data_IF_310675995254
#
_entry.id   IF_310675995254
#
_cell.length_a   1.000
_cell.length_b   1.000
_cell.length_c   1.000
_cell.angle_alpha   90.00
_cell.angle_beta   90.00
_cell.angle_gamma   90.00
#
_symmetry.space_group_name_H-M   'P 1'
#
loop_
_entity.id
_entity.type
_entity.pdbx_description
1 polymer ?
#
# COMPACT_ATOMS: atom_id res chain seq x y z
N UNK A 1 -11.48 -6.70 -17.51
CA UNK A 1 -11.84 -7.38 -16.01
C UNK A 1 -11.71 -8.66 -16.08
N UNK A 2 -11.07 -8.89 -14.90
CA UNK A 2 -10.58 -10.32 -14.89
C UNK A 2 -11.73 -11.54 -14.75
N UNK A 3 -11.51 -12.11 -14.91
CA UNK A 3 -12.88 -13.60 -15.64
C UNK A 3 -13.56 -14.14 -14.07
N UNK A 4 -13.00 -14.41 -13.24
CA UNK A 4 -13.63 -14.08 -11.75
C UNK A 4 -14.42 -13.48 -11.23
N UNK A 5 -14.10 -11.49 -11.98
CA UNK A 5 -15.02 -10.77 -11.41
C UNK A 5 -16.41 -10.61 -12.11
N UNK A 6 -15.99 -11.38 -13.24
CA UNK A 6 -17.72 -11.31 -14.27
C UNK A 6 -18.00 -12.39 -13.42
N UNK A 7 -17.66 -13.81 -13.11
CA UNK A 7 -18.29 -15.00 -12.30
C UNK A 7 -19.16 -14.74 -11.40
N UNK A 8 -18.40 -13.49 -10.42
CA UNK A 8 -19.65 -13.02 -9.03
C UNK A 8 -20.54 -12.35 -9.41
N UNK A 9 -19.97 -11.59 -10.37
CA UNK A 9 -21.18 -9.84 -10.87
C UNK A 9 -22.54 -10.85 -11.10
N UNK A 10 -22.36 -11.78 -11.80
CA UNK A 10 -23.50 -12.71 -12.86
C UNK A 10 -23.82 -13.87 -12.13
N UNK A 11 -23.42 -14.06 -11.02
CA UNK A 11 -24.11 -15.38 -10.50
C UNK A 11 -24.67 -15.03 -8.81
N UNK A 12 -24.10 -14.16 -8.67
CA UNK A 12 -24.32 -13.10 -6.92
C UNK A 12 -23.84 -14.35 -6.09
N UNK A 13 -23.24 -15.49 -6.55
CA UNK A 13 -22.79 -16.40 -5.51
C UNK A 13 -21.89 -15.54 -4.46
N UNK A 14 -22.09 -16.45 -2.78
CA UNK A 14 -21.31 -15.91 -1.60
C UNK A 14 -20.17 -16.85 -2.03
N UNK A 15 -18.52 -16.26 -1.17
CA UNK A 15 -17.26 -16.51 -1.77
C UNK A 15 -17.02 -16.55 -0.10
N UNK A 16 -16.17 -17.58 0.95
CA UNK A 16 -15.84 -17.23 1.98
C UNK A 16 -14.43 -16.65 1.63
N UNK A 17 -13.96 -16.18 2.92
CA UNK A 17 -12.47 -15.18 3.29
C UNK A 17 -11.53 -15.88 2.63
N UNK A 18 -11.41 -17.62 2.89
CA UNK A 18 -10.05 -17.79 1.45
C UNK A 18 -10.38 -17.49 -0.03
N UNK A 19 -11.26 -17.78 -0.50
CA UNK A 19 -11.40 -16.72 -1.82
C UNK A 19 -11.31 -15.73 -2.01
N UNK A 20 -11.84 -15.27 -0.62
CA UNK A 20 -11.61 -13.49 -1.02
C UNK A 20 -10.16 -13.13 -0.84
N UNK A 21 -9.35 -13.73 -0.26
CA UNK A 21 -8.18 -13.44 -0.32
C UNK A 21 -7.04 -13.48 -1.34
N UNK A 22 -7.37 -15.02 -1.90
CA UNK A 22 -7.12 -15.61 -3.14
C UNK A 22 -7.22 -14.34 -4.26
N UNK A 23 -8.60 -13.75 -4.81
CA UNK A 23 -9.12 -12.87 -5.57
C UNK A 23 -8.17 -11.00 -4.84
N UNK A 24 -7.07 -11.03 -3.63
CA UNK A 24 -6.78 -10.19 -3.61
C UNK A 24 -7.47 -8.84 -3.05
N UNK A 25 -8.80 -9.33 -2.37
CA UNK A 25 -10.28 -8.32 -1.68
C UNK A 25 -9.53 -8.73 -0.48
N UNK A 26 -9.28 -9.28 -0.02
CA UNK A 26 -8.81 -9.14 1.29
C UNK A 26 -7.57 -9.42 1.64
N UNK A 27 -6.36 -8.81 2.26
CA UNK A 27 -5.24 -9.06 2.58
C UNK A 27 -4.80 -9.99 3.21
N UNK A 28 -5.71 -10.17 4.95
CA UNK A 28 -5.09 -11.26 5.79
C UNK A 28 -6.60 -11.71 6.37
N UNK A 29 -6.90 -12.60 6.86
CA UNK A 29 -7.82 -13.19 7.81
C UNK A 29 -7.05 -13.39 9.36
N UNK A 30 -7.87 -12.40 10.14
CA UNK A 30 -7.73 -12.97 11.83
C UNK A 30 -8.84 -13.33 12.30
N UNK A 31 -8.64 -14.17 13.95
CA UNK A 31 -9.77 -14.79 14.55
C UNK A 31 -10.44 -13.49 15.40
N UNK A 32 -11.60 -13.23 15.73
CA UNK A 32 -12.29 -11.99 16.17
C UNK A 32 -11.61 -11.74 17.24
N UNK A 33 -10.93 -12.74 18.83
CA UNK A 33 -10.21 -12.20 18.87
C UNK A 33 -8.42 -11.23 19.10
N UNK A 34 -8.40 -11.51 17.77
CA UNK A 34 -6.90 -10.89 17.45
C UNK A 34 -7.10 -9.81 16.28
N UNK A 35 -8.08 -9.73 16.26
CA UNK A 35 -8.62 -8.44 14.89
C UNK A 35 -7.72 -7.09 15.45
N UNK A 36 -7.92 -6.71 16.67
CA UNK A 36 -7.42 -5.54 17.30
C UNK A 36 -5.78 -5.34 16.95
N UNK A 37 -5.49 -6.36 17.73
CA UNK A 37 -4.08 -7.02 17.83
C UNK A 37 -3.58 -6.83 16.30
N UNK A 38 -3.83 -7.62 15.17
CA UNK A 38 -3.66 -7.28 13.39
C UNK A 38 -3.64 -6.18 13.61
N UNK A 39 -4.99 -5.45 13.64
CA UNK A 39 -4.89 -4.39 13.01
C UNK A 39 -3.61 -2.85 13.37
N UNK A 40 -4.03 -3.24 14.94
CA UNK A 40 -2.79 -2.69 15.53
C UNK A 40 -1.37 -2.59 15.13
N UNK A 41 -1.04 -3.85 14.78
CA UNK A 41 0.59 -4.04 14.06
C UNK A 41 0.49 -3.53 12.30
N UNK A 42 -0.74 -3.35 11.71
CA UNK A 42 -0.41 -3.25 10.38
C UNK A 42 -0.74 -1.30 10.46
N UNK A 43 -1.11 -0.70 11.71
CA UNK A 43 -1.18 0.94 12.14
C UNK A 43 0.35 0.71 12.28
N UNK A 44 0.87 0.20 13.50
CA UNK A 44 2.10 0.40 13.93
C UNK A 44 3.51 -0.10 12.37
N UNK A 45 3.09 -0.37 11.41
CA UNK A 45 3.93 -0.57 10.55
C UNK A 45 3.56 0.49 9.64
N UNK A 46 2.99 1.05 9.63
CA UNK A 46 2.34 2.05 8.85
C UNK A 46 3.13 3.52 9.74
N UNK A 47 3.15 3.83 10.60
CA UNK A 47 3.36 4.74 11.51
C UNK A 47 5.17 4.85 11.28
N UNK A 48 5.92 3.62 11.26
CA UNK A 48 7.01 4.08 10.68
C UNK A 48 7.71 4.10 9.60
N UNK A 49 6.82 4.41 8.42
CA UNK A 49 6.85 5.31 7.33
C UNK A 49 6.84 6.69 6.86
N UNK A 50 7.68 7.04 6.23
CA UNK A 50 7.50 8.65 6.12
C UNK A 50 6.64 9.34 5.71
N UNK A 51 5.62 9.87 6.41
CA UNK A 51 4.13 10.25 6.37
C UNK A 51 3.33 11.10 4.91
N UNK A 52 4.36 11.63 4.26
CA UNK A 52 4.45 12.95 3.25
C UNK A 52 4.83 11.48 1.92
N UNK A 53 5.96 10.83 2.11
CA UNK A 53 6.16 9.90 1.27
C UNK A 53 5.22 8.91 1.04
N UNK A 54 4.63 8.27 1.67
CA UNK A 54 3.27 7.02 2.15
C UNK A 54 2.27 7.71 1.49
N UNK A 55 1.74 8.91 1.93
CA UNK A 55 0.87 9.63 0.92
C UNK A 55 0.69 9.63 -0.59
N UNK A 56 1.92 9.94 -0.89
CA UNK A 56 2.32 9.99 -2.29
C UNK A 56 2.48 8.53 -2.85
N UNK A 57 2.94 7.81 -2.09
CA UNK A 57 2.81 6.51 -3.16
C UNK A 57 1.54 5.74 -3.12
N UNK A 58 0.70 6.43 -2.18
CA UNK A 58 -0.59 5.44 -2.29
C UNK A 58 -0.88 6.00 -3.29
N UNK A 59 -1.21 7.37 -3.59
CA UNK A 59 -1.82 8.34 -4.73
C UNK A 59 -1.13 7.72 -5.91
N UNK A 60 0.34 7.31 -5.91
CA UNK A 60 0.92 6.51 -7.38
C UNK A 60 0.07 5.80 -7.63
N UNK A 61 -0.03 4.19 -6.64
CA UNK A 61 -0.73 3.15 -6.58
C UNK A 61 -2.45 3.09 -7.29
N UNK A 62 -3.00 4.44 -6.74
CA UNK A 62 -4.06 4.11 -7.32
C UNK A 62 -4.18 4.72 -8.81
N UNK A 63 -3.12 5.75 -9.36
CA UNK A 63 -3.19 6.45 -10.84
C UNK A 63 -2.59 4.92 -11.48
N UNK A 64 -1.69 3.69 -10.94
CA UNK A 64 -1.05 2.68 -11.84
C UNK A 64 -2.36 1.87 -12.11
N UNK A 65 -3.08 1.65 -11.16
CA UNK A 65 -4.53 0.48 -11.35
C UNK A 65 -5.33 0.99 -12.16
N UNK A 66 -4.74 1.69 -13.23
CA UNK A 66 -6.11 2.36 -14.62
C UNK A 66 -5.77 1.29 -15.72
N UNK A 67 -6.27 0.90 -16.42
CA UNK A 67 -5.71 0.24 -17.86
C UNK A 67 -5.12 1.47 -18.30
N UNK A 68 -4.01 0.63 -18.41
CA UNK A 68 -2.27 1.20 -19.42
C UNK A 68 -1.76 2.74 -18.46
N UNK A 69 -2.23 2.38 -16.83
CA UNK A 69 -1.67 3.34 -15.93
C UNK A 69 -0.14 3.23 -15.78
N UNK A 70 0.86 1.84 -16.19
CA UNK A 70 1.77 1.70 -15.97
C UNK A 70 1.96 2.57 -17.24
N UNK A 71 2.44 2.37 -18.36
CA UNK A 71 2.84 3.24 -19.50
C UNK A 71 2.86 4.67 -19.62
N UNK A 72 1.22 4.70 -19.34
CA UNK A 72 0.85 6.35 -19.38
C UNK A 72 1.72 7.03 -18.03
N UNK A 73 1.80 6.84 -16.92
CA UNK A 73 2.23 7.67 -15.23
C UNK A 73 3.76 7.13 -15.50
N UNK A 74 4.43 6.48 -16.22
CA UNK A 74 6.25 6.02 -16.07
C UNK A 74 6.31 6.91 -15.77
N UNK A 75 6.74 8.27 -16.44
CA UNK A 75 7.75 9.32 -16.88
C UNK A 75 7.45 10.09 -15.01
N UNK A 76 6.11 10.50 -14.60
CA UNK A 76 5.68 11.16 -13.39
C UNK A 76 5.71 10.64 -12.40
N UNK A 77 5.94 9.16 -12.74
CA UNK A 77 6.13 8.08 -11.10
C UNK A 77 7.47 8.16 -11.10
N UNK A 78 8.49 8.01 -12.24
CA UNK A 78 9.87 8.12 -12.09
C UNK A 78 10.29 9.30 -10.97
N UNK A 79 9.94 10.46 -11.65
CA UNK A 79 9.59 12.23 -11.10
C UNK A 79 9.86 11.81 -9.66
N UNK A 80 8.22 11.41 -9.70
CA UNK A 80 7.72 11.71 -8.24
C UNK A 80 8.54 10.59 -7.31
N UNK A 81 9.28 9.49 -7.51
CA UNK A 81 9.81 8.69 -6.38
C UNK A 81 11.52 9.51 -6.42
N UNK A 82 11.84 10.18 -7.74
CA UNK A 82 13.21 10.64 -7.63
C UNK A 82 13.24 11.90 -6.32
N UNK A 83 11.87 13.07 -6.76
CA UNK A 83 11.60 13.82 -5.96
C UNK A 83 11.39 13.40 -4.47
N UNK A 84 10.83 12.62 -4.44
CA UNK A 84 10.68 12.37 -2.75
C UNK A 84 11.92 11.57 -1.69
N UNK A 85 12.88 10.94 -2.87
CA UNK A 85 14.17 10.52 -2.52
C UNK A 85 14.78 11.52 -2.00
N UNK A 86 15.32 13.13 -3.06
CA UNK A 86 15.74 13.78 -2.96
C UNK A 86 15.14 15.25 -1.83
N UNK A 87 13.88 14.88 -1.19
CA UNK A 87 12.92 15.93 -0.12
C UNK A 87 13.49 15.82 1.14
N UNK A 88 13.51 16.66 2.03
CA UNK A 88 13.51 17.02 2.96
C UNK A 88 13.31 15.79 4.00
N UNK A 89 12.02 15.38 3.72
CA UNK A 89 11.57 13.88 4.82
C UNK A 89 12.53 12.61 4.09
N UNK A 90 13.07 12.33 2.78
CA UNK A 90 13.89 11.65 2.65
C UNK A 90 14.97 11.46 2.87
N UNK A 91 15.95 12.83 3.12
CA UNK A 91 16.95 12.69 3.40
C UNK A 91 17.18 12.94 5.13
N UNK A 92 15.51 13.43 5.84
CA UNK A 92 15.72 12.82 7.05
C UNK A 92 15.96 11.46 7.60
N UNK A 93 15.01 10.84 6.86
CA UNK A 93 14.91 8.99 6.92
C UNK A 93 16.29 8.24 6.37
N UNK A 94 17.05 8.60 5.27
CA UNK A 94 17.80 8.54 5.05
C UNK A 94 19.70 8.43 5.96
N UNK A 95 19.63 10.01 6.67
CA UNK A 95 20.20 10.20 7.74
C UNK A 95 20.13 8.84 8.75
N UNK A 96 18.71 9.25 9.24
CA UNK A 96 18.54 8.27 10.58
C UNK A 96 18.85 7.07 10.69
N UNK A 97 18.85 6.63 9.25
CA UNK A 97 19.13 4.99 9.12
C UNK A 97 20.96 4.84 9.12
N UNK A 98 21.40 5.95 8.67
CA UNK A 98 22.92 5.91 8.59
C UNK A 98 23.70 6.09 10.31
N UNK A 99 22.77 6.99 10.79
CA UNK A 99 23.30 7.62 12.47
C UNK A 99 22.84 6.40 13.14
N UNK A 100 21.83 5.20 13.06
CA UNK A 100 21.33 4.61 13.62
C UNK A 100 20.40 4.64 14.92
N UNK A 101 19.34 6.11 14.60
CA UNK A 101 18.56 6.48 15.03
C UNK A 101 16.90 6.38 14.68
N UNK A 102 16.23 6.61 15.56
CA UNK A 102 15.01 6.41 14.94
C UNK A 102 14.55 8.13 13.98
N UNK A 103 13.83 7.84 13.19
CA UNK A 103 13.75 8.96 12.64
C UNK A 103 12.38 9.47 12.76
N UNK A 104 12.23 11.18 12.85
CA UNK A 104 11.60 11.94 13.39
C UNK A 104 9.69 11.61 13.27
N UNK A 105 9.68 10.86 12.66
CA UNK A 105 7.90 9.92 13.00
C UNK A 105 8.00 9.18 13.34
N UNK A 106 8.86 8.87 14.03
CA UNK A 106 8.84 6.99 15.04
C UNK A 106 9.59 7.27 16.20
#
# INVERSE_FOLDING_TARGET
MTTLARRYMITAEVFDVQQAIELGLVHQQASESNLNELRDNWIKLIQKTAPHASRKIKSMLTRLSTQDGLHNEQKANIRLMSETRTSSEGQMGLRAFLEKRPPPWS
#
